data_IF_391031109554
#
_entry.id   IF_391031109554
#
_cell.length_a   1.000
_cell.length_b   1.000
_cell.length_c   1.000
_cell.angle_alpha   90.00
_cell.angle_beta   90.00
_cell.angle_gamma   90.00
#
_symmetry.space_group_name_H-M   'P 1'
#
loop_
_entity.id
_entity.type
_entity.pdbx_description
1 polymer ?
#
# COMPACT_ATOMS: atom_id res chain seq x y z
N UNK A 1 -2.34 -2.39 -21.90
CA UNK A 1 -1.46 -1.65 -20.85
C UNK A 1 -0.86 -0.57 -21.85
N UNK A 2 -1.19 -0.11 -22.92
CA UNK A 2 -0.49 0.71 -23.68
C UNK A 2 -1.10 2.34 -23.14
N UNK A 3 -2.49 2.91 -22.71
CA UNK A 3 -2.93 3.50 -22.30
C UNK A 3 -2.08 4.02 -21.54
N UNK A 4 -1.95 3.71 -20.21
CA UNK A 4 -1.29 4.32 -19.30
C UNK A 4 0.28 4.66 -19.68
N UNK A 5 1.13 3.81 -20.60
CA UNK A 5 2.08 4.80 -21.33
C UNK A 5 2.00 5.43 -21.93
N UNK A 6 0.98 5.46 -22.61
CA UNK A 6 0.66 6.98 -23.48
C UNK A 6 0.46 8.64 -23.10
N UNK A 7 -0.42 7.78 -21.44
CA UNK A 7 -0.70 8.89 -20.73
C UNK A 7 0.62 9.16 -19.92
N UNK A 8 1.42 9.11 -19.35
CA UNK A 8 2.56 9.20 -18.93
C UNK A 8 3.17 10.09 -20.36
N UNK A 9 3.37 9.03 -21.85
CA UNK A 9 4.21 10.24 -22.56
C UNK A 9 3.44 11.36 -22.65
N UNK A 10 2.36 11.92 -22.70
CA UNK A 10 1.61 12.99 -22.72
C UNK A 10 2.00 13.83 -21.60
N UNK A 11 1.60 13.23 -20.64
CA UNK A 11 1.77 14.26 -19.34
C UNK A 11 3.37 14.80 -19.16
N UNK A 12 4.33 13.77 -19.31
CA UNK A 12 5.91 14.59 -19.53
C UNK A 12 6.26 15.22 -20.91
N UNK A 13 5.27 15.38 -22.22
CA UNK A 13 5.67 16.27 -23.44
C UNK A 13 5.08 17.60 -22.92
N UNK A 14 3.87 17.23 -22.21
CA UNK A 14 3.12 19.16 -21.94
C UNK A 14 4.41 19.76 -20.51
N UNK A 15 5.24 18.69 -19.47
CA UNK A 15 5.83 19.42 -18.86
C UNK A 15 7.80 19.46 -19.31
N UNK A 16 7.70 19.89 -20.88
CA UNK A 16 8.86 19.86 -21.76
C UNK A 16 9.75 18.77 -22.09
N UNK A 17 9.35 17.61 -21.37
CA UNK A 17 10.51 16.01 -21.57
C UNK A 17 10.09 15.90 -22.95
N UNK A 18 10.67 15.46 -24.22
CA UNK A 18 10.32 15.50 -25.57
C UNK A 18 10.61 14.07 -25.72
N UNK A 19 11.56 13.30 -24.72
CA UNK A 19 12.06 11.56 -25.34
C UNK A 19 11.89 11.08 -23.95
N UNK A 20 10.56 10.43 -23.49
CA UNK A 20 10.32 9.43 -22.59
C UNK A 20 10.35 7.95 -23.12
N UNK A 21 11.11 7.31 -22.02
CA UNK A 21 10.99 5.56 -22.31
C UNK A 21 10.46 5.37 -21.29
N UNK A 22 9.50 4.23 -21.33
CA UNK A 22 8.74 4.01 -20.29
C UNK A 22 8.68 2.53 -20.57
N UNK A 23 9.32 1.58 -19.10
CA UNK A 23 9.93 -0.03 -19.24
C UNK A 23 8.75 -0.24 -18.33
N UNK A 24 7.84 -1.46 -19.02
CA UNK A 24 7.42 -2.22 -18.07
C UNK A 24 7.77 -3.20 -17.77
N UNK A 25 8.15 -3.36 -16.36
CA UNK A 25 8.37 -4.75 -15.77
C UNK A 25 7.34 -5.19 -15.04
N UNK A 26 7.37 -6.61 -15.41
CA UNK A 26 6.47 -7.51 -14.65
C UNK A 26 6.80 -8.62 -14.13
N UNK A 27 8.39 -8.53 -13.79
CA UNK A 27 9.24 -9.76 -12.95
C UNK A 27 10.39 -9.11 -12.46
N UNK A 28 10.71 -8.96 -11.19
CA UNK A 28 10.01 -9.23 -10.26
C UNK A 28 8.98 -8.84 -10.39
N UNK A 29 7.63 -9.75 -9.44
CA UNK A 29 6.76 -9.24 -8.95
C UNK A 29 6.72 -7.81 -8.40
N UNK A 30 6.18 -6.38 -7.98
CA UNK A 30 6.30 -5.22 -7.27
C UNK A 30 5.96 -5.76 -5.82
N UNK A 31 6.72 -5.44 -4.76
CA UNK A 31 6.15 -5.96 -3.95
C UNK A 31 6.28 -4.96 -2.85
N UNK A 32 5.48 -4.79 -1.30
CA UNK A 32 5.63 -4.11 -0.46
C UNK A 32 6.61 -3.63 0.51
N UNK A 33 7.84 -5.10 0.67
CA UNK A 33 8.47 -4.71 1.20
C UNK A 33 10.11 -3.45 0.03
N UNK A 34 9.28 -3.23 -1.02
CA UNK A 34 9.92 -2.25 -1.68
C UNK A 34 9.88 -0.86 -1.02
N UNK A 35 8.60 -0.67 -0.25
CA UNK A 35 8.34 1.27 0.11
C UNK A 35 9.20 1.41 1.51
N UNK A 36 9.89 2.44 1.47
CA UNK A 36 10.80 3.11 2.25
C UNK A 36 10.46 3.50 3.48
N UNK A 37 10.68 3.24 4.31
CA UNK A 37 10.50 3.68 6.05
C UNK A 37 9.92 5.37 5.88
N UNK A 38 10.33 6.16 4.92
CA UNK A 38 9.47 7.70 4.37
C UNK A 38 8.30 7.81 3.91
N UNK A 39 8.51 6.43 2.87
CA UNK A 39 7.05 6.23 2.14
C UNK A 39 5.76 5.91 3.41
N UNK A 40 6.00 4.94 4.13
CA UNK A 40 5.39 4.39 5.14
C UNK A 40 5.20 5.35 6.30
N UNK A 41 6.14 6.02 6.53
CA UNK A 41 5.82 7.78 7.28
C UNK A 41 4.61 8.37 6.55
N UNK A 42 5.07 8.59 5.85
CA UNK A 42 3.70 9.85 4.79
C UNK A 42 2.65 9.11 4.75
N UNK A 43 2.39 7.40 4.46
CA UNK A 43 1.05 6.98 4.50
C UNK A 43 0.73 7.19 5.59
N UNK A 44 1.45 7.10 7.17
CA UNK A 44 1.20 7.04 8.23
C UNK A 44 0.24 8.90 8.79
N UNK A 45 1.28 9.69 8.56
CA UNK A 45 0.68 11.39 8.49
C UNK A 45 -0.70 11.52 7.12
N UNK A 46 -0.87 10.80 5.98
CA UNK A 46 -1.97 10.78 6.11
C UNK A 46 -3.25 9.54 6.09
N UNK A 47 -2.70 9.55 7.07
CA UNK A 47 -3.96 8.65 8.15
C UNK A 47 -4.00 6.74 7.47
N UNK A 48 -3.35 6.89 6.82
CA UNK A 48 -3.39 5.08 6.29
C UNK A 48 -2.57 4.45 6.98
N UNK A 49 -2.81 3.81 7.67
CA UNK A 49 -1.67 2.33 8.64
C UNK A 49 -0.80 1.93 7.05
N UNK A 50 0.45 2.08 7.36
CA UNK A 50 1.24 1.35 6.38
C UNK A 50 1.37 -0.34 6.72
N UNK A 51 1.83 -0.96 5.58
CA UNK A 51 1.86 -2.30 5.61
C UNK A 51 2.76 -3.12 6.51
N UNK A 52 2.15 -3.90 7.77
CA UNK A 52 2.82 -4.29 8.63
C UNK A 52 3.63 -5.73 8.30
N UNK A 53 4.47 -6.00 8.43
CA UNK A 53 5.60 -6.94 8.01
C UNK A 53 6.20 -7.02 6.69
N UNK A 54 6.46 -8.17 5.56
CA UNK A 54 7.56 -8.74 4.95
C UNK A 54 7.02 -9.74 4.25
N UNK A 55 6.77 -9.24 2.87
CA UNK A 55 5.63 -9.90 1.92
C UNK A 55 6.52 -11.34 1.50
N UNK A 56 7.64 -11.81 1.91
CA UNK A 56 8.48 -13.27 1.53
C UNK A 56 8.13 -14.17 3.02
N UNK A 57 7.58 -13.84 4.06
CA UNK A 57 7.02 -14.40 4.67
C UNK A 57 5.73 -14.85 4.21
N UNK A 58 5.71 -15.31 2.92
CA UNK A 58 4.34 -15.52 2.49
C UNK A 58 4.48 -17.10 1.66
N UNK A 59 5.67 -17.34 1.20
CA UNK A 59 5.68 -18.56 0.22
C UNK A 59 4.52 -19.59 1.08
N UNK A 60 4.16 -20.56 0.02
CA UNK A 60 3.54 -21.91 -0.02
C UNK A 60 4.11 -23.01 0.85
N UNK A 61 5.46 -22.64 1.30
CA UNK A 61 6.54 -23.74 2.09
C UNK A 61 6.85 -22.62 3.07
N UNK A 62 6.74 -21.64 3.62
CA UNK A 62 7.10 -20.67 4.63
C UNK A 62 6.91 -21.49 5.98
N UNK A 63 7.08 -20.47 6.92
CA UNK A 63 6.45 -20.09 8.28
C UNK A 63 4.97 -19.76 8.33
N UNK A 64 4.13 -20.48 9.37
CA UNK A 64 2.92 -19.95 9.54
C UNK A 64 2.70 -18.47 9.43
N UNK A 65 1.74 -17.86 8.92
CA UNK A 65 1.65 -16.43 9.01
C UNK A 65 0.77 -15.72 9.96
N UNK A 66 1.44 -15.39 10.86
CA UNK A 66 0.04 -14.63 12.16
C UNK A 66 -0.19 -13.66 11.55
N UNK A 67 -1.51 -12.78 11.70
CA UNK A 67 -1.93 -11.87 11.73
C UNK A 67 -2.32 -10.76 13.11
N UNK A 68 -1.00 -10.02 13.19
CA UNK A 68 -0.76 -9.11 14.04
C UNK A 68 -2.20 -7.49 13.71
N UNK A 69 -2.12 -6.93 14.80
CA UNK A 69 -3.35 -6.16 14.78
C UNK A 69 -2.63 -4.78 14.09
N UNK A 70 -3.41 -4.07 13.56
CA UNK A 70 -3.39 -2.74 12.67
C UNK A 70 -3.38 -1.75 13.62
N UNK A 71 -2.43 -1.03 14.08
CA UNK A 71 -2.16 0.22 14.54
C UNK A 71 -2.85 1.36 13.70
N UNK A 72 -4.03 2.11 14.59
CA UNK A 72 -4.99 3.00 14.46
C UNK A 72 -3.87 4.28 13.76
N UNK A 73 -3.79 5.03 12.49
CA UNK A 73 -2.81 6.15 12.77
C UNK A 73 -3.00 7.43 13.26
N UNK A 74 -4.51 7.31 13.74
CA UNK A 74 -5.16 8.47 14.29
C UNK A 74 -4.74 8.76 15.94
N UNK A 75 -5.07 7.88 16.50
CA UNK A 75 -4.37 7.40 18.04
C UNK A 75 -3.71 6.23 18.19
N UNK A 76 -2.89 5.80 17.75
CA UNK A 76 -2.09 4.36 17.83
C UNK A 76 -2.76 3.48 18.69
N UNK A 77 -3.74 3.25 19.02
CA UNK A 77 -4.35 2.37 19.26
C UNK A 77 -4.59 0.57 18.67
N UNK A 78 -4.08 -0.43 18.95
CA UNK A 78 -4.00 -1.79 18.30
C UNK A 78 -5.51 -2.55 18.75
N UNK A 79 -6.91 -1.50 19.20
CA UNK A 79 -7.84 -1.99 19.22
C UNK A 79 -8.97 -1.37 17.98
N UNK A 80 -8.19 -2.18 16.92
CA UNK A 80 -8.54 -1.83 15.39
C UNK A 80 -9.63 -3.25 14.76
N UNK A 81 -10.56 -3.30 13.87
CA UNK A 81 -11.57 -4.09 13.41
C UNK A 81 -11.34 -3.96 12.28
N UNK A 82 -11.09 -5.38 11.20
CA UNK A 82 -11.34 -4.74 9.45
C UNK A 82 -12.64 -4.31 9.24
N UNK A 83 -13.27 -3.86 8.76
CA UNK A 83 -14.69 -4.09 8.40
C UNK A 83 -14.55 -4.53 6.53
N UNK A 84 -13.88 -5.14 6.00
CA UNK A 84 -13.61 -5.13 4.55
C UNK A 84 -12.80 -4.99 4.04
N UNK A 85 -11.99 -6.17 3.29
CA UNK A 85 -10.64 -6.22 3.16
C UNK A 85 -9.82 -5.91 1.66
N UNK A 86 -11.55 -5.01 1.09
CA UNK A 86 -10.66 -3.79 -0.23
C UNK A 86 -11.67 -2.87 0.67
N UNK A 87 -10.73 -1.81 0.45
CA UNK A 87 -11.35 -0.18 0.88
C UNK A 87 -11.38 0.67 -0.67
N UNK A 88 -10.76 1.68 -0.48
CA UNK A 88 -10.56 2.67 -1.48
C UNK A 88 -9.84 2.43 -2.98
N UNK A 89 -8.88 1.07 -2.36
CA UNK A 89 -8.55 0.43 -3.74
C UNK A 89 -8.29 -1.24 -3.10
N UNK A 90 -8.24 -1.62 -4.33
CA UNK A 90 -7.34 -3.12 -4.20
C UNK A 90 -6.39 -3.68 -3.16
N UNK A 91 -5.51 -2.98 -3.14
CA UNK A 91 -4.41 -3.11 -2.40
C UNK A 91 -4.47 -2.77 -0.66
N UNK A 92 -5.85 -1.86 -0.47
CA UNK A 92 -5.73 -1.19 0.45
C UNK A 92 -7.41 -2.57 1.18
N UNK A 93 -7.29 -2.29 3.01
CA UNK A 93 -8.42 -2.76 3.47
C UNK A 93 -8.87 -1.65 4.19
N UNK A 94 -10.42 -1.54 4.47
CA UNK A 94 -10.68 -0.71 5.42
C UNK A 94 -10.88 -1.28 6.91
N UNK A 95 -10.23 -0.66 7.87
CA UNK A 95 -10.34 -0.81 9.53
C UNK A 95 -10.61 0.33 10.14
N UNK A 96 -11.59 -0.05 11.09
CA UNK A 96 -12.15 0.62 11.99
C UNK A 96 -11.32 0.64 13.26
N UNK A 97 -11.25 1.94 14.04
CA UNK A 97 -10.66 2.15 15.23
C UNK A 97 -11.99 1.94 16.40
N UNK A 98 -11.40 0.88 17.25
CA UNK A 98 -12.87 1.17 18.41
C UNK A 98 -12.61 1.72 20.00
N UNK A 99 -11.59 2.19 19.98
CA UNK A 99 -10.97 3.55 20.84
C UNK A 99 -12.02 4.81 20.21
N UNK A 100 -11.07 5.50 19.30
CA UNK A 100 -11.20 6.88 18.40
C UNK A 100 -12.37 6.64 17.84
N UNK A 101 -12.94 5.72 17.26
CA UNK A 101 -14.41 5.46 16.34
C UNK A 101 -13.66 5.93 15.23
N UNK A 102 -12.67 6.33 14.34
CA UNK A 102 -12.20 6.53 13.07
C UNK A 102 -12.31 5.33 12.74
N UNK A 103 -12.98 5.26 10.86
CA UNK A 103 -12.08 4.23 9.93
C UNK A 103 -10.86 4.81 9.32
N UNK A 104 -10.24 3.87 8.60
CA UNK A 104 -8.99 4.53 8.19
C UNK A 104 -8.28 2.83 7.42
N UNK A 105 -8.24 3.32 6.18
CA UNK A 105 -7.85 2.18 4.91
C UNK A 105 -6.00 1.99 6.24
N UNK A 106 -6.02 0.17 5.50
CA UNK A 106 -4.69 -0.50 5.56
C UNK A 106 -3.98 -0.46 4.61
N UNK A 107 -3.17 -0.53 4.33
CA UNK A 107 -2.12 -0.78 3.44
C UNK A 107 -1.59 -2.23 3.47
N UNK A 108 -2.07 -3.56 2.76
CA UNK A 108 -2.04 -4.87 3.20
C UNK A 108 -0.98 -5.23 2.66
N UNK A 109 0.05 -6.14 2.98
CA UNK A 109 1.45 -6.60 2.84
C UNK A 109 1.10 -7.60 1.57
N UNK A 110 1.85 -7.49 0.59
CA UNK A 110 1.87 -8.26 -0.93
C UNK A 110 3.66 -8.90 -0.98
#
# INVERSE_FOLDING_TARGET
MDAIRDDLKTAFHKEGYPSVYVELVLAPAWTTDWMTEHGKAKLQEYGIAPPSGRAAAGGHSGPVRLQLAVKCPQCSSLNTKELTRFGSTSCKALFVCQDCKEPFDYFKVL
#
